data_IF_150822460477
#
_entry.id   IF_150822460477
#
_cell.length_a   1.000
_cell.length_b   1.000
_cell.length_c   1.000
_cell.angle_alpha   90.00
_cell.angle_beta   90.00
_cell.angle_gamma   90.00
#
_symmetry.space_group_name_H-M   'P 1'
#
loop_
_entity.id
_entity.type
_entity.pdbx_description
1 polymer ?
#
# COMPACT_ATOMS: atom_id res chain seq x y z
N UNK A 1 -81.62 -4.06 -51.64
CA UNK A 1 -81.26 -5.04 -51.09
C UNK A 1 -79.95 -5.00 -50.74
N UNK A 2 -79.48 -4.27 -49.85
CA UNK A 2 -78.31 -4.07 -49.65
C UNK A 2 -77.69 -4.71 -48.13
N UNK A 3 -76.02 -5.21 -48.33
CA UNK A 3 -75.93 -6.04 -47.14
C UNK A 3 -74.32 -5.24 -46.88
N UNK A 4 -74.61 -4.71 -45.66
CA UNK A 4 -73.73 -3.54 -45.17
C UNK A 4 -72.80 -4.35 -44.17
N UNK A 5 -71.50 -5.36 -44.37
CA UNK A 5 -70.59 -5.20 -43.62
C UNK A 5 -69.77 -4.59 -42.98
N UNK A 6 -69.59 -4.61 -41.70
CA UNK A 6 -69.44 -3.81 -40.68
C UNK A 6 -68.12 -4.65 -40.22
N UNK A 7 -66.87 -4.01 -40.45
CA UNK A 7 -65.06 -4.33 -40.16
C UNK A 7 -65.20 -3.83 -38.43
N UNK A 8 -65.18 -4.97 -37.39
CA UNK A 8 -64.42 -4.69 -36.19
C UNK A 8 -62.71 -4.58 -36.37
N UNK A 9 -62.70 -2.88 -36.10
CA UNK A 9 -61.17 -2.73 -35.70
C UNK A 9 -60.66 -3.39 -33.97
N UNK A 10 -60.04 -4.24 -33.97
CA UNK A 10 -59.34 -4.87 -32.66
C UNK A 10 -58.27 -3.56 -32.22
N UNK A 11 -58.91 -2.89 -31.19
CA UNK A 11 -57.22 -2.23 -30.80
C UNK A 11 -56.39 -2.86 -29.76
N UNK A 12 -55.17 -3.58 -30.48
CA UNK A 12 -54.37 -3.98 -29.43
C UNK A 12 -53.91 -2.75 -28.30
N UNK A 13 -54.48 -2.43 -27.00
CA UNK A 13 -53.52 -2.09 -25.93
C UNK A 13 -52.14 -2.25 -25.57
N UNK A 14 -51.43 -1.93 -26.10
CA UNK A 14 -50.25 -1.86 -25.23
C UNK A 14 -50.23 -1.72 -23.76
N UNK A 15 -49.89 -2.04 -23.25
CA UNK A 15 -49.63 -1.63 -21.45
C UNK A 15 -48.18 -0.81 -21.52
N UNK A 16 -47.51 0.17 -21.39
CA UNK A 16 -46.16 0.23 -21.36
C UNK A 16 -45.53 -0.80 -20.04
N UNK A 17 -44.37 -0.80 -20.39
CA UNK A 17 -43.14 -1.67 -19.79
C UNK A 17 -42.80 -0.70 -18.88
N UNK A 18 -43.06 -0.74 -17.71
CA UNK A 18 -42.39 -0.69 -16.68
C UNK A 18 -40.94 -0.51 -16.89
N UNK A 19 -40.11 0.72 -17.02
CA UNK A 19 -38.42 0.56 -16.89
C UNK A 19 -38.30 0.54 -15.37
N UNK A 20 -37.76 -0.80 -15.40
CA UNK A 20 -37.16 -0.92 -13.96
C UNK A 20 -35.89 -0.14 -14.32
N UNK A 21 -35.90 0.60 -13.43
CA UNK A 21 -34.02 1.62 -13.35
C UNK A 21 -33.39 0.14 -12.90
N UNK A 22 -32.54 -0.05 -13.88
CA UNK A 22 -31.24 -0.97 -13.49
C UNK A 22 -30.38 0.45 -12.82
N UNK A 23 -30.14 0.01 -11.81
CA UNK A 23 -29.08 0.82 -10.91
C UNK A 23 -27.60 0.67 -12.00
N UNK A 24 -27.46 1.69 -12.55
CA UNK A 24 -26.53 2.08 -13.68
C UNK A 24 -25.07 0.98 -12.78
N UNK A 25 -24.95 0.14 -13.85
CA UNK A 25 -23.66 -0.39 -13.82
C UNK A 25 -22.85 0.46 -13.61
N UNK A 26 -21.30 -0.08 -13.16
CA UNK A 26 -20.19 0.81 -13.29
C UNK A 26 -19.82 0.13 -14.49
N UNK A 27 -18.55 1.39 -14.86
CA UNK A 27 -18.84 1.24 -16.74
C UNK A 27 -18.75 -0.08 -17.27
N UNK A 28 -19.04 -0.03 -18.58
CA UNK A 28 -18.64 -1.19 -19.56
C UNK A 28 -17.06 -1.14 -19.33
N UNK A 29 -16.41 -2.50 -18.69
CA UNK A 29 -14.88 -2.99 -18.52
C UNK A 29 -14.52 -2.68 -19.81
N UNK A 30 -13.41 -2.58 -20.23
CA UNK A 30 -12.40 -2.27 -21.30
C UNK A 30 -11.53 -3.81 -21.21
N UNK A 31 -11.42 -4.06 -20.05
CA UNK A 31 -10.08 -5.38 -20.12
C UNK A 31 -10.72 -6.56 -20.93
N UNK A 32 -10.12 -7.39 -21.52
CA UNK A 32 -10.06 -8.69 -22.37
C UNK A 32 -9.33 -9.11 -21.69
N UNK A 33 -10.07 -10.50 -21.21
CA UNK A 33 -9.69 -11.71 -20.56
C UNK A 33 -9.80 -12.90 -21.63
N UNK A 34 -9.40 -13.99 -21.37
CA UNK A 34 -8.43 -14.29 -20.11
C UNK A 34 -7.21 -12.97 -19.87
N UNK A 35 -6.71 -12.65 -19.01
CA UNK A 35 -5.80 -11.44 -18.94
C UNK A 35 -4.50 -12.38 -18.24
N UNK A 36 -3.73 -12.31 -19.08
CA UNK A 36 -2.20 -12.55 -18.53
C UNK A 36 -1.12 -11.42 -17.92
N UNK A 37 -0.61 -11.44 -17.03
CA UNK A 37 0.00 -10.21 -16.51
C UNK A 37 1.55 -10.99 -15.73
N UNK A 38 2.70 -10.30 -16.20
CA UNK A 38 4.08 -10.77 -15.49
C UNK A 38 3.97 -10.56 -14.17
N UNK A 39 4.18 -11.10 -12.63
CA UNK A 39 4.42 -10.54 -11.55
C UNK A 39 5.32 -11.22 -10.88
N UNK A 40 6.19 -10.68 -10.62
CA UNK A 40 7.70 -10.96 -10.02
C UNK A 40 8.31 -12.38 -10.56
N UNK A 41 8.38 -13.02 -10.79
CA UNK A 41 8.66 -14.58 -11.38
C UNK A 41 7.97 -15.11 -11.74
N UNK A 42 6.66 -15.26 -11.73
CA UNK A 42 5.50 -16.06 -12.25
C UNK A 42 4.31 -14.85 -13.52
N UNK A 43 3.89 -16.09 -14.37
CA UNK A 43 3.25 -15.58 -15.12
C UNK A 43 1.73 -15.89 -14.77
N UNK A 44 1.00 -14.72 -14.16
CA UNK A 44 -0.57 -15.00 -14.03
C UNK A 44 -1.40 -14.74 -14.93
N UNK A 45 -2.28 -15.64 -14.80
CA UNK A 45 -3.50 -15.56 -15.66
C UNK A 45 -5.16 -15.62 -14.74
N UNK A 46 -5.58 -14.62 -14.97
CA UNK A 46 -6.70 -14.20 -14.75
C UNK A 46 -8.06 -14.31 -16.02
N UNK A 47 -8.98 -15.45 -15.32
CA UNK A 47 -9.84 -15.74 -16.60
C UNK A 47 -11.15 -14.94 -16.41
N UNK A 48 -11.47 -14.09 -15.54
CA UNK A 48 -12.32 -13.06 -16.01
C UNK A 48 -11.89 -12.21 -14.60
N UNK A 49 -12.98 -10.85 -14.48
CA UNK A 49 -12.41 -10.13 -13.18
C UNK A 49 -13.08 -11.20 -12.42
N UNK A 50 -12.24 -10.92 -10.99
CA UNK A 50 -12.83 -11.53 -9.53
C UNK A 50 -13.63 -10.84 -9.15
N UNK A 51 -14.17 -11.68 -7.94
CA UNK A 51 -15.45 -11.10 -7.36
C UNK A 51 -15.39 -11.47 -5.75
N UNK A 52 -14.65 -12.25 -5.92
CA UNK A 52 -14.58 -12.61 -4.45
C UNK A 52 -12.66 -12.60 -3.68
N UNK A 53 -12.03 -11.13 -4.17
CA UNK A 53 -10.84 -11.28 -3.83
C UNK A 53 -10.49 -11.07 -2.40
N UNK A 54 -9.34 -11.79 -1.69
CA UNK A 54 -8.69 -11.81 -0.59
C UNK A 54 -7.59 -10.46 -0.87
N UNK A 55 -7.60 -9.56 0.23
CA UNK A 55 -6.05 -8.99 0.59
C UNK A 55 -5.44 -9.76 1.56
N UNK A 56 -4.05 -9.41 1.76
CA UNK A 56 -3.22 -9.95 3.14
C UNK A 56 -2.59 -9.13 3.90
N UNK A 57 -3.08 -8.04 3.77
CA UNK A 57 -2.75 -6.87 4.47
C UNK A 57 -3.13 -5.46 4.19
N UNK A 58 -3.33 -4.75 5.15
CA UNK A 58 -4.01 -3.45 5.02
C UNK A 58 -3.85 -2.31 4.08
N UNK A 59 -2.96 -2.53 3.56
CA UNK A 59 -2.16 -1.61 2.23
C UNK A 59 -2.37 -2.04 0.72
N UNK A 60 -3.02 -3.36 0.84
CA UNK A 60 -2.96 -4.08 -0.68
C UNK A 60 -5.26 -3.82 -0.14
N UNK A 61 -5.58 -3.56 0.78
CA UNK A 61 -6.75 -3.71 1.16
C UNK A 61 -7.32 -2.25 0.27
N UNK A 62 -6.41 -1.35 1.12
CA UNK A 62 -6.34 0.02 0.80
C UNK A 62 -6.61 0.56 -0.40
N UNK A 63 -6.22 0.24 -1.61
CA UNK A 63 -5.66 -0.17 -2.76
C UNK A 63 -7.18 -0.32 -3.91
N UNK A 64 -7.34 -1.71 -2.92
CA UNK A 64 -8.55 -2.06 -3.27
C UNK A 64 -9.78 -1.28 -3.21
N UNK A 65 -10.42 -0.70 -1.90
CA UNK A 65 -11.01 -0.02 -1.94
C UNK A 65 -11.08 1.45 -2.32
N UNK A 66 -9.68 2.32 -2.30
CA UNK A 66 -9.78 3.25 -3.56
C UNK A 66 -9.95 3.45 -4.93
N UNK A 67 -9.65 1.86 -4.92
CA UNK A 67 -9.83 1.62 -7.06
C UNK A 67 -11.86 1.52 -6.60
N UNK A 68 -12.65 1.39 -5.09
CA UNK A 68 -13.91 1.33 -5.50
C UNK A 68 -14.28 -0.48 -5.62
N UNK A 69 -13.83 -1.45 -5.39
CA UNK A 69 -13.43 -2.88 -5.12
C UNK A 69 -14.26 -3.35 -3.96
N UNK A 70 -14.43 -2.55 -2.94
CA UNK A 70 -14.80 -3.35 -1.47
C UNK A 70 -16.13 -4.22 -1.49
N UNK A 71 -16.98 -4.10 -2.32
CA UNK A 71 -17.94 -4.96 -2.97
C UNK A 71 -17.37 -6.30 -3.16
N UNK A 72 -16.23 -6.47 -4.29
CA UNK A 72 -15.68 -7.65 -4.80
C UNK A 72 -14.83 -8.30 -3.86
N UNK A 73 -14.65 -7.92 -2.78
CA UNK A 73 -13.77 -8.68 -1.48
C UNK A 73 -14.71 -9.23 -0.51
N UNK A 74 -14.09 -10.27 -0.33
CA UNK A 74 -14.78 -11.70 0.22
C UNK A 74 -14.11 -11.60 1.63
N UNK A 75 -12.58 -11.24 1.99
CA UNK A 75 -12.08 -10.64 3.03
C UNK A 75 -11.06 -10.01 2.99
N UNK A 76 -10.01 -9.63 4.35
CA UNK A 76 -9.23 -8.78 4.43
C UNK A 76 -8.67 -9.23 5.65
N UNK A 77 -7.17 -9.04 5.67
CA UNK A 77 -6.34 -9.68 7.25
C UNK A 77 -5.21 -8.43 7.84
N UNK A 78 -4.61 -8.37 8.63
CA UNK A 78 -3.24 -8.13 9.07
C UNK A 78 -3.59 -6.48 9.19
N UNK A 79 -4.45 -5.82 9.92
CA UNK A 79 -4.90 -4.32 10.27
C UNK A 79 -3.17 -3.90 10.66
N UNK A 80 -2.74 -2.53 10.49
CA UNK A 80 -1.29 -2.72 10.62
C UNK A 80 -1.88 -0.61 11.47
N UNK A 81 -2.09 -0.08 11.00
CA UNK A 81 -2.51 1.30 11.25
C UNK A 81 -3.99 1.75 11.20
N UNK A 82 -4.38 2.89 12.09
CA UNK A 82 -5.82 3.17 12.12
C UNK A 82 -6.33 3.71 10.85
N UNK A 83 -7.24 3.15 10.09
CA UNK A 83 -8.11 3.34 8.73
C UNK A 83 -8.16 4.76 8.55
N UNK A 84 -7.96 4.97 7.73
CA UNK A 84 -8.34 6.44 7.48
C UNK A 84 -10.06 6.76 7.50
N UNK A 85 -10.34 7.78 7.98
CA UNK A 85 -11.81 8.42 8.30
C UNK A 85 -12.52 7.97 7.02
N UNK A 86 -11.84 8.80 5.53
CA UNK A 86 -12.78 8.90 3.93
C UNK A 86 -12.91 7.22 3.96
N UNK A 87 -12.44 6.05 4.07
CA UNK A 87 -12.62 4.76 3.77
C UNK A 87 -13.00 4.01 4.67
N UNK A 88 -13.38 4.08 6.10
CA UNK A 88 -13.44 3.39 6.89
C UNK A 88 -14.73 2.67 6.82
N UNK A 89 -15.95 3.26 6.46
CA UNK A 89 -17.49 2.59 6.18
C UNK A 89 -16.89 1.66 5.20
N UNK A 90 -16.18 1.77 4.15
CA UNK A 90 -16.11 0.92 2.96
C UNK A 90 -15.02 -0.09 3.57
N UNK A 91 -13.92 0.12 4.66
CA UNK A 91 -12.68 -0.93 5.12
C UNK A 91 -13.94 -2.14 6.04
N UNK A 92 -14.58 -1.18 7.06
CA UNK A 92 -15.97 -1.96 7.59
C UNK A 92 -16.89 -3.00 7.28
N UNK A 93 -17.07 -2.66 6.24
CA UNK A 93 -17.56 -3.35 5.44
C UNK A 93 -17.02 -4.72 4.29
N UNK A 94 -16.09 -4.89 4.93
CA UNK A 94 -15.05 -5.73 4.39
C UNK A 94 -14.70 -6.76 5.20
N UNK A 95 -15.50 -8.37 5.56
CA UNK A 95 -14.86 -9.27 6.35
C UNK A 95 -13.43 -9.25 6.77
N UNK A 96 -13.18 -9.18 8.16
CA UNK A 96 -11.96 -9.19 8.27
C UNK A 96 -11.79 -10.83 9.29
N UNK A 97 -10.94 -11.46 8.59
CA UNK A 97 -10.57 -12.68 8.49
C UNK A 97 -9.74 -13.14 9.99
N UNK A 98 -8.89 -12.44 9.88
CA UNK A 98 -8.28 -12.58 11.24
C UNK A 98 -6.85 -11.03 11.26
N UNK A 99 -6.88 -10.49 12.25
CA UNK A 99 -6.46 -9.79 12.84
C UNK A 99 -4.57 -9.86 12.55
N UNK A 100 -4.12 -11.16 12.50
CA UNK A 100 -2.89 -11.38 12.22
C UNK A 100 -2.60 -11.84 11.02
N UNK A 101 -1.47 -13.09 10.79
CA UNK A 101 -1.12 -13.71 9.28
C UNK A 101 -2.28 -14.63 8.67
N UNK A 102 -2.66 -14.62 7.76
CA UNK A 102 -3.86 -15.12 7.08
C UNK A 102 -3.27 -16.70 7.45
N UNK A 103 -4.18 -17.87 7.74
CA UNK A 103 -3.73 -19.10 7.13
C UNK A 103 -4.77 -19.84 6.22
N UNK A 104 -3.46 -20.74 5.61
CA UNK A 104 -4.19 -21.14 4.16
C UNK A 104 -5.59 -22.05 4.72
N UNK A 105 -6.09 -22.81 5.39
CA UNK A 105 -7.28 -23.14 5.66
C UNK A 105 -8.33 -21.63 5.81
N UNK A 106 -8.40 -20.65 5.91
CA UNK A 106 -9.25 -19.45 6.73
C UNK A 106 -9.36 -19.14 4.94
N UNK A 107 -8.03 -19.04 4.51
CA UNK A 107 -8.27 -17.84 3.00
C UNK A 107 -8.94 -19.14 2.17
N UNK A 108 -8.70 -20.79 2.33
CA UNK A 108 -9.55 -21.39 1.17
C UNK A 108 -11.20 -21.63 2.02
N UNK A 109 -11.89 -21.26 3.24
CA UNK A 109 -13.12 -20.97 3.44
C UNK A 109 -13.49 -20.09 2.80
N UNK A 110 -12.96 -18.63 3.08
CA UNK A 110 -13.17 -17.00 2.09
C UNK A 110 -13.40 -17.77 0.59
N UNK A 111 -13.55 -18.76 -0.26
CA UNK A 111 -13.35 -19.73 -1.37
C UNK A 111 -12.88 -18.19 -2.09
N UNK A 112 -11.92 -17.47 -2.07
CA UNK A 112 -11.57 -16.27 -2.92
C UNK A 112 -11.06 -16.85 -4.23
N UNK A 113 -11.24 -16.35 -5.58
CA UNK A 113 -10.98 -15.91 -6.97
C UNK A 113 -9.97 -15.49 -7.52
N UNK A 114 -9.43 -14.57 -6.26
CA UNK A 114 -8.10 -13.87 -6.57
C UNK A 114 -7.49 -13.20 -5.24
N UNK A 115 -6.11 -13.23 -4.96
CA UNK A 115 -5.36 -13.00 -3.66
C UNK A 115 -4.47 -11.60 -4.09
N UNK A 116 -4.42 -10.52 -3.01
CA UNK A 116 -4.06 -9.71 -3.41
C UNK A 116 -2.80 -9.42 -2.24
N UNK A 117 -1.56 -9.26 -1.97
CA UNK A 117 -0.20 -9.12 -0.79
C UNK A 117 0.59 -8.27 -1.34
N UNK A 118 0.81 -7.05 -0.26
CA UNK A 118 1.91 -6.40 -0.52
C UNK A 118 3.58 -6.89 -0.03
N UNK A 119 3.49 -8.07 0.62
CA UNK A 119 4.60 -8.71 1.07
C UNK A 119 4.51 -9.84 0.89
N UNK A 120 5.96 -10.68 0.64
CA UNK A 120 5.98 -12.03 0.18
C UNK A 120 5.46 -13.26 1.25
N UNK A 121 6.28 -12.30 2.50
CA UNK A 121 6.18 -13.32 4.06
C UNK A 121 4.88 -13.47 4.21
N UNK A 122 3.97 -12.81 3.58
CA UNK A 122 1.98 -13.64 3.67
C UNK A 122 1.65 -14.63 2.62
N UNK A 123 2.77 -14.92 1.63
CA UNK A 123 2.19 -16.35 0.75
C UNK A 123 3.27 -16.91 0.78
N UNK A 124 3.05 -17.79 2.08
CA UNK A 124 4.34 -19.35 2.03
C UNK A 124 3.32 -19.65 2.68
N UNK A 125 3.78 -21.19 2.87
CA UNK A 125 3.12 -22.27 3.21
C UNK A 125 2.74 -22.33 4.91
N UNK A 126 3.58 -21.35 5.36
CA UNK A 126 3.03 -21.28 7.46
C UNK A 126 1.58 -20.24 7.54
N UNK A 127 1.58 -19.27 6.26
CA UNK A 127 0.44 -18.74 6.31
C UNK A 127 -0.47 -18.72 5.29
N UNK A 128 -0.68 -18.00 4.06
CA UNK A 128 -1.56 -17.79 3.00
C UNK A 128 -1.84 -18.96 2.35
N UNK A 129 -0.44 -19.41 2.17
CA UNK A 129 -0.13 -20.60 1.05
C UNK A 129 0.72 -19.88 -0.02
N UNK A 130 1.54 -21.08 -0.48
CA UNK A 130 2.60 -20.67 -1.65
C UNK A 130 1.69 -20.07 -2.92
N UNK A 131 2.56 -19.68 -4.01
CA UNK A 131 1.65 -18.45 -4.94
C UNK A 131 1.88 -20.05 -5.94
N UNK A 132 1.93 -20.77 -6.29
CA UNK A 132 2.42 -21.51 -6.69
C UNK A 132 1.08 -23.00 -6.46
N UNK A 133 0.97 -22.87 -5.21
CA UNK A 133 -0.20 -23.84 -4.78
C UNK A 133 -1.81 -23.50 -4.60
N UNK A 134 -1.63 -22.13 -4.58
CA UNK A 134 -2.62 -21.01 -5.12
C UNK A 134 -2.99 -21.17 -6.47
N UNK A 135 -1.99 -20.80 -7.29
CA UNK A 135 -2.39 -20.90 -9.16
C UNK A 135 -3.24 -22.16 -8.85
N UNK A 136 -2.19 -23.41 -8.71
CA UNK A 136 -2.72 -25.32 -8.89
C UNK A 136 -3.74 -25.25 -8.33
N UNK A 137 -4.43 -23.99 -7.33
CA UNK A 137 -6.17 -24.72 -7.29
C UNK A 137 -7.13 -23.43 -7.56
N UNK A 138 -6.35 -22.90 -8.88
CA UNK A 138 -7.42 -22.01 -9.54
C UNK A 138 -7.49 -20.66 -8.90
N UNK A 139 -6.71 -20.13 -8.10
CA UNK A 139 -6.58 -18.77 -7.06
C UNK A 139 -5.49 -18.24 -8.09
N UNK A 140 -5.30 -16.90 -8.61
CA UNK A 140 -4.58 -16.18 -8.84
C UNK A 140 -4.09 -15.32 -8.01
N UNK A 141 -3.15 -15.14 -8.02
CA UNK A 141 -1.93 -14.40 -7.23
C UNK A 141 -1.08 -12.91 -7.93
N UNK A 142 -1.51 -11.66 -6.58
CA UNK A 142 -0.51 -10.98 -7.00
C UNK A 142 0.09 -10.28 -5.66
N UNK A 143 1.76 -10.16 -5.72
CA UNK A 143 2.64 -9.36 -4.80
C UNK A 143 3.05 -8.41 -5.62
N UNK A 144 2.80 -7.66 -4.56
CA UNK A 144 3.87 -6.21 -5.28
C UNK A 144 4.82 -6.57 -5.20
N UNK A 145 5.27 -5.41 -6.36
CA UNK A 145 6.94 -5.64 -7.24
C UNK A 145 7.65 -5.23 -5.86
N UNK A 146 7.51 -4.25 -5.01
CA UNK A 146 8.12 -4.00 -3.84
C UNK A 146 9.30 -5.19 -2.90
N UNK A 147 8.04 -6.52 -2.83
CA UNK A 147 8.86 -7.01 -2.42
C UNK A 147 8.58 -9.08 -2.97
N UNK A 148 8.67 -8.72 -4.28
CA UNK A 148 9.00 -9.85 -5.32
C UNK A 148 10.20 -10.96 -4.69
N UNK A 149 11.38 -10.34 -4.14
CA UNK A 149 12.26 -10.49 -2.98
C UNK A 149 12.47 -10.33 -1.88
N UNK A 150 11.89 -10.85 -1.25
CA UNK A 150 12.03 -10.85 -0.03
C UNK A 150 13.51 -10.69 1.17
N UNK A 151 13.21 -9.44 1.74
CA UNK A 151 14.40 -8.35 2.53
C UNK A 151 15.45 -8.47 1.65
N UNK A 152 15.40 -8.52 0.51
CA UNK A 152 16.51 -7.66 -0.51
C UNK A 152 16.24 -6.72 -1.21
N UNK A 153 17.08 -5.67 -1.12
CA UNK A 153 16.79 -4.35 -1.83
C UNK A 153 16.35 -4.82 -3.60
N UNK A 154 15.35 -3.50 -3.82
CA UNK A 154 15.07 -3.96 -5.23
C UNK A 154 16.12 -3.60 -5.93
N UNK A 155 16.15 -4.32 -7.34
CA UNK A 155 16.98 -3.94 -7.83
C UNK A 155 17.13 -2.59 -8.75
N UNK A 156 18.07 -1.57 -8.58
CA UNK A 156 17.67 -0.85 -9.35
C UNK A 156 16.88 0.59 -8.39
N UNK A 157 16.26 0.25 -7.25
CA UNK A 157 15.86 0.45 -6.22
C UNK A 157 14.24 0.56 -6.59
N UNK A 158 13.89 1.15 -5.32
CA UNK A 158 12.30 1.07 -5.61
C UNK A 158 11.91 3.11 -5.84
N UNK A 159 10.99 2.65 -6.39
CA UNK A 159 9.99 3.43 -7.09
C UNK A 159 8.47 4.13 -7.34
N UNK A 160 8.11 4.97 -6.79
CA UNK A 160 6.61 5.51 -6.88
C UNK A 160 5.97 4.94 -8.50
N UNK A 161 6.94 4.93 -9.30
CA UNK A 161 6.13 4.20 -10.87
C UNK A 161 5.97 2.47 -10.35
N UNK A 162 6.65 1.70 -9.65
CA UNK A 162 6.61 0.92 -9.80
C UNK A 162 4.50 0.22 -8.74
N UNK A 163 4.27 2.01 -7.63
CA UNK A 163 3.00 1.59 -6.99
C UNK A 163 2.61 1.72 -8.08
N UNK A 164 2.65 2.75 -9.38
CA UNK A 164 1.51 2.84 -9.92
C UNK A 164 1.13 2.36 -11.24
N UNK A 165 2.45 1.33 -11.58
CA UNK A 165 2.18 0.49 -12.32
C UNK A 165 1.36 -1.19 -11.62
N UNK A 166 1.48 -1.04 -10.17
CA UNK A 166 0.82 -1.93 -9.02
C UNK A 166 -0.43 -1.35 -9.24
N UNK A 167 -1.16 -0.04 -8.84
CA UNK A 167 -2.85 0.71 -9.38
C UNK A 167 -3.06 -0.06 -10.69
N UNK A 168 -2.44 0.24 -11.48
CA UNK A 168 -2.70 0.52 -12.78
C UNK A 168 -3.09 -1.22 -13.14
N UNK A 169 -2.35 -2.19 -12.46
CA UNK A 169 -2.50 -3.87 -12.98
C UNK A 169 -3.59 -4.12 -12.59
N UNK A 170 -3.94 -3.96 -11.03
CA UNK A 170 -5.04 -4.36 -9.81
C UNK A 170 -6.25 -3.81 -10.72
N UNK A 171 -6.08 -2.94 -11.12
CA UNK A 171 -7.07 -1.92 -11.85
C UNK A 171 -8.26 -2.86 -13.25
N UNK A 172 -7.01 -3.17 -13.83
CA UNK A 172 -7.37 -3.65 -15.06
C UNK A 172 -8.13 -5.36 -15.04
N UNK A 173 -7.17 -5.81 -13.76
CA UNK A 173 -7.36 -7.47 -13.29
C UNK A 173 -8.86 -7.08 -12.58
N UNK A 174 -9.30 -5.73 -12.41
CA UNK A 174 -10.69 -5.85 -11.89
C UNK A 174 -11.49 -5.16 -13.09
N UNK A 175 -11.13 -4.90 -13.84
CA UNK A 175 -11.74 -4.32 -15.02
C UNK A 175 -12.45 -3.10 -14.74
N UNK A 176 -11.52 -1.92 -14.12
CA UNK A 176 -11.98 -0.71 -13.59
C UNK A 176 -10.56 0.24 -13.48
N UNK A 177 -10.31 0.42 -15.44
CA UNK A 177 -8.74 1.19 -15.69
C UNK A 177 -8.95 2.68 -15.22
N UNK A 178 -10.43 3.21 -15.28
CA UNK A 178 -10.56 4.57 -15.42
C UNK A 178 -10.15 5.05 -14.11
N UNK A 179 -10.74 4.08 -12.72
CA UNK A 179 -10.27 3.91 -11.60
C UNK A 179 -9.11 4.07 -11.26
N UNK A 180 -8.16 3.35 -11.67
CA UNK A 180 -6.57 3.49 -11.91
C UNK A 180 -6.05 4.45 -12.19
N UNK A 181 -6.28 4.97 -13.80
CA UNK A 181 -5.71 6.46 -13.91
C UNK A 181 -5.72 7.67 -13.43
N UNK A 182 -7.09 7.59 -12.42
CA UNK A 182 -7.76 8.56 -11.67
C UNK A 182 -6.42 8.60 -10.16
N UNK A 183 -6.45 7.52 -9.66
CA UNK A 183 -5.99 6.89 -8.51
C UNK A 183 -4.73 7.19 -8.74
N UNK A 184 -3.86 7.09 -9.87
CA UNK A 184 -2.74 7.25 -10.18
C UNK A 184 -2.37 8.70 -10.32
N UNK A 185 -3.10 9.72 -11.21
CA UNK A 185 -2.98 10.94 -11.45
C UNK A 185 -3.20 12.04 -9.96
N UNK A 186 -3.77 11.14 -8.92
CA UNK A 186 -3.70 11.68 -7.78
C UNK A 186 -2.60 11.85 -6.85
N UNK A 187 -1.69 10.30 -7.00
CA UNK A 187 -0.56 9.77 -6.31
C UNK A 187 0.32 10.60 -6.71
N UNK A 188 0.82 11.06 -8.22
CA UNK A 188 1.59 11.60 -8.87
C UNK A 188 1.44 13.49 -8.47
N UNK A 189 0.52 13.47 -8.42
CA UNK A 189 0.37 15.00 -7.63
C UNK A 189 0.59 14.83 -6.35
N UNK A 190 0.15 14.33 -5.33
CA UNK A 190 1.31 14.74 -4.00
C UNK A 190 3.01 14.16 -3.93
N UNK A 191 3.42 13.42 -4.94
CA UNK A 191 4.79 13.89 -5.23
C UNK A 191 5.38 14.85 -5.87
N UNK A 192 4.58 15.21 -7.21
CA UNK A 192 4.51 16.92 -7.37
C UNK A 192 4.96 18.07 -6.56
N UNK A 193 3.56 17.73 -5.85
CA UNK A 193 4.03 18.67 -4.58
C UNK A 193 4.69 18.75 -3.93
N UNK A 194 5.35 17.50 -3.37
CA UNK A 194 6.62 17.31 -2.19
C UNK A 194 7.49 17.47 -3.32
N UNK A 195 7.74 17.81 -4.11
CA UNK A 195 9.08 18.41 -4.79
C UNK A 195 9.34 19.29 -5.25
N UNK A 196 7.95 20.24 -5.40
CA UNK A 196 8.33 21.46 -5.40
C UNK A 196 8.43 21.94 -4.03
N UNK A 197 7.95 21.73 -2.80
CA UNK A 197 8.44 21.86 -1.66
C UNK A 197 9.88 21.47 -1.29
N UNK A 198 10.34 20.41 -1.86
CA UNK A 198 11.81 19.71 -1.62
C UNK A 198 12.66 21.10 -2.17
N UNK A 199 12.53 21.87 -3.39
CA UNK A 199 13.15 22.77 -3.58
C UNK A 199 13.38 23.82 -2.82
N UNK A 200 13.26 23.87 -1.75
CA UNK A 200 13.61 24.93 -0.52
C UNK A 200 13.93 24.32 0.24
N UNK A 201 14.20 23.22 0.64
CA UNK A 201 15.54 22.30 1.22
C UNK A 201 17.00 22.70 1.43
N UNK A 202 17.60 23.28 2.10
CA UNK A 202 19.00 23.98 1.69
C UNK A 202 19.99 22.84 1.94
N UNK A 203 21.05 22.44 1.20
CA UNK A 203 22.10 21.26 1.44
C UNK A 203 22.43 19.71 1.58
N UNK A 204 22.68 18.79 1.99
CA UNK A 204 22.18 17.51 2.00
C UNK A 204 22.26 17.14 3.35
N UNK A 205 20.85 16.84 4.07
CA UNK A 205 20.99 16.76 5.39
C UNK A 205 20.85 15.22 5.05
N UNK A 206 21.57 14.64 6.35
CA UNK A 206 21.75 12.82 6.24
C UNK A 206 20.39 12.36 6.93
N UNK A 207 19.96 11.66 6.62
CA UNK A 207 18.83 10.80 7.02
C UNK A 207 18.55 9.80 7.68
N UNK A 208 18.21 8.90 8.86
CA UNK A 208 18.11 7.92 9.55
C UNK A 208 16.40 7.55 9.31
N UNK A 209 15.63 7.01 8.53
CA UNK A 209 14.95 6.50 9.22
C UNK A 209 14.08 4.98 9.46
N UNK A 210 14.10 5.54 10.89
CA UNK A 210 13.82 4.08 11.90
C UNK A 210 12.11 3.82 11.63
N UNK A 211 12.27 2.84 11.38
CA UNK A 211 11.09 1.95 11.30
C UNK A 211 10.44 1.62 13.01
N UNK A 212 11.26 0.45 13.41
CA UNK A 212 10.68 -0.31 14.60
C UNK A 212 11.93 -0.82 15.55
N UNK A 213 11.87 -1.46 16.50
CA UNK A 213 13.12 -2.09 16.99
C UNK A 213 12.60 -3.66 16.80
N UNK A 214 13.43 -4.64 16.77
CA UNK A 214 13.12 -6.11 16.61
C UNK A 214 12.51 -6.80 17.98
N UNK A 215 11.12 -7.43 17.84
CA UNK A 215 10.43 -7.74 19.12
C UNK A 215 11.15 -8.35 19.99
N UNK A 216 12.55 -8.80 19.90
CA UNK A 216 13.33 -9.25 21.26
C UNK A 216 14.80 -8.65 21.49
N UNK A 217 15.24 -7.58 21.01
CA UNK A 217 16.18 -6.55 20.84
C UNK A 217 15.39 -5.20 20.77
N UNK A 218 16.63 -4.47 21.68
CA UNK A 218 16.55 -2.79 21.40
C UNK A 218 17.39 -2.33 19.86
N UNK A 219 17.32 -3.25 19.09
CA UNK A 219 17.90 -2.89 17.93
C UNK A 219 17.29 -2.14 17.35
N UNK A 220 17.29 -1.07 16.57
CA UNK A 220 16.57 -0.82 15.54
C UNK A 220 16.69 -1.35 14.06
N UNK A 221 15.71 -1.37 13.77
CA UNK A 221 15.24 -1.70 12.00
C UNK A 221 15.38 0.00 11.61
N UNK A 222 16.35 0.18 10.67
CA UNK A 222 16.32 1.44 9.68
C UNK A 222 16.34 1.37 8.10
N UNK A 223 16.01 1.82 7.36
CA UNK A 223 15.66 2.16 6.38
C UNK A 223 17.14 2.12 5.43
N UNK A 224 17.70 0.55 4.69
CA UNK A 224 18.60 0.55 3.99
C UNK A 224 18.84 1.05 2.86
N UNK A 225 19.36 0.45 1.41
CA UNK A 225 19.57 1.24 -0.12
C UNK A 225 18.27 0.46 -0.52
N UNK A 226 17.56 0.61 -1.28
CA UNK A 226 16.68 0.04 -2.89
C UNK A 226 14.90 -0.19 -2.34
N UNK A 227 14.86 0.62 -0.96
CA UNK A 227 13.30 0.77 -0.43
C UNK A 227 13.05 2.16 -0.49
N UNK A 228 11.27 2.05 -0.48
CA UNK A 228 10.88 3.45 -0.83
C UNK A 228 11.35 4.95 0.11
N UNK A 229 11.80 4.56 1.65
CA UNK A 229 12.35 5.71 1.95
C UNK A 229 13.83 5.90 1.59
N UNK A 230 14.53 5.48 0.85
CA UNK A 230 16.04 5.38 0.31
C UNK A 230 15.28 6.54 -0.75
N UNK A 231 14.20 6.16 -1.65
CA UNK A 231 13.64 6.73 -3.21
C UNK A 231 13.40 8.50 -2.60
N UNK A 232 13.08 8.45 -1.43
CA UNK A 232 12.46 9.99 -0.91
C UNK A 232 13.41 10.33 -0.28
N UNK A 233 14.48 9.72 -0.32
CA UNK A 233 15.41 10.73 0.44
C UNK A 233 16.81 11.42 -0.53
N UNK A 234 16.55 10.89 -2.00
CA UNK A 234 17.19 10.92 -3.19
C UNK A 234 16.25 11.80 -3.42
N UNK A 235 14.74 11.80 -3.77
CA UNK A 235 13.87 12.94 -4.03
C UNK A 235 14.34 14.25 -3.72
N UNK A 236 15.07 14.19 -1.97
CA UNK A 236 14.49 15.43 -1.24
C UNK A 236 16.14 16.04 -1.41
N UNK A 237 16.98 15.10 -2.21
CA UNK A 237 18.65 16.03 -1.83
C UNK A 237 18.98 15.77 -1.00
N UNK A 238 18.75 14.71 0.08
CA UNK A 238 18.92 14.46 1.36
C UNK A 238 20.25 12.60 1.12
N UNK A 239 20.51 12.77 2.49
CA UNK A 239 21.41 11.47 2.12
C UNK A 239 20.74 10.73 3.06
N UNK A 240 20.85 8.95 2.88
CA UNK A 240 20.28 8.09 3.86
C UNK A 240 21.25 7.60 4.66
N UNK A 241 21.82 7.79 5.70
CA UNK A 241 22.77 7.23 6.53
C UNK A 241 23.29 5.96 6.48
N UNK A 242 22.07 5.08 5.82
CA UNK A 242 22.46 3.63 5.76
C UNK A 242 22.09 3.34 3.94
N UNK A 243 22.74 3.81 3.19
CA UNK A 243 22.34 3.34 1.91
C UNK A 243 24.00 2.52 1.30
N UNK A 244 24.51 2.25 2.53
CA UNK A 244 25.76 1.39 2.31
C UNK A 244 25.44 0.09 2.76
N UNK A 245 24.27 -0.16 3.46
CA UNK A 245 23.83 -1.45 4.08
C UNK A 245 23.38 -2.36 3.18
N UNK A 246 23.18 -3.44 3.33
CA UNK A 246 23.36 -4.60 2.08
C UNK A 246 21.75 -5.03 1.80
N UNK A 247 20.87 -4.39 3.16
CA UNK A 247 19.44 -5.25 2.63
C UNK A 247 18.42 -3.79 2.62
N UNK A 248 17.17 -3.86 2.20
CA UNK A 248 16.56 -2.71 2.40
C UNK A 248 15.96 -2.25 3.76
N UNK A 249 15.57 -3.07 5.04
CA UNK A 249 15.47 -2.79 6.50
C UNK A 249 16.69 -4.07 7.21
N UNK A 250 18.13 -3.05 7.45
CA UNK A 250 18.75 -4.12 7.96
C UNK A 250 18.97 -3.58 9.87
N UNK A 251 18.48 -4.21 10.28
CA UNK A 251 18.92 -4.03 11.76
C UNK A 251 20.54 -3.97 12.36
N UNK A 252 20.69 -2.57 12.88
CA UNK A 252 22.02 -2.03 13.53
C UNK A 252 21.76 -1.85 14.49
N UNK A 253 23.06 -1.50 15.11
CA UNK A 253 23.16 -1.30 16.48
C UNK A 253 23.06 0.99 16.80
N UNK A 254 22.59 0.42 17.84
CA UNK A 254 22.64 2.18 18.21
C UNK A 254 23.96 2.85 18.26
N UNK A 255 24.90 2.12 18.67
CA UNK A 255 26.21 2.53 18.24
C UNK A 255 26.87 2.90 17.09
N UNK A 256 25.89 1.81 15.93
CA UNK A 256 26.17 2.18 14.39
C UNK A 256 25.61 3.54 14.29
N UNK A 257 24.25 3.95 14.37
CA UNK A 257 23.61 4.57 14.30
C UNK A 257 24.12 6.16 15.46
N UNK A 258 24.79 6.01 16.11
CA UNK A 258 25.06 6.89 16.77
C UNK A 258 26.62 7.18 16.01
N UNK A 259 27.61 6.43 15.35
CA UNK A 259 28.81 6.68 14.53
C UNK A 259 28.56 7.69 13.22
N UNK A 260 27.42 7.33 12.86
CA UNK A 260 26.88 8.13 11.65
C UNK A 260 26.15 9.22 11.32
N UNK A 261 26.12 9.75 13.09
CA UNK A 261 25.60 10.95 13.63
C UNK A 261 24.94 11.97 12.33
N UNK A 262 23.66 11.10 12.06
CA UNK A 262 22.27 11.61 11.23
C UNK A 262 21.67 12.86 11.55
N UNK A 263 21.71 13.80 10.29
CA UNK A 263 21.10 15.24 10.71
C UNK A 263 20.02 15.51 11.44
N UNK A 264 19.08 14.39 10.90
CA UNK A 264 17.64 14.03 11.05
C UNK A 264 17.29 12.79 11.48
N UNK A 265 16.11 12.75 12.68
CA UNK A 265 15.97 11.16 12.94
C UNK A 265 14.46 10.93 12.21
N UNK A 266 13.67 10.41 10.76
CA UNK A 266 12.64 10.28 10.44
C UNK A 266 12.11 8.97 11.48
N UNK A 267 10.78 9.16 11.94
CA UNK A 267 10.48 8.20 13.02
C UNK A 267 8.95 7.54 12.08
N UNK A 268 9.35 6.24 12.29
CA UNK A 268 7.30 5.69 11.76
C UNK A 268 6.71 5.87 12.98
N UNK A 269 5.57 6.18 13.28
CA UNK A 269 4.68 6.26 14.24
C UNK A 269 3.34 4.81 13.54
N UNK A 270 3.88 3.92 14.79
CA UNK A 270 3.12 2.34 14.29
C UNK A 270 2.03 1.96 15.41
N UNK A 271 1.26 1.74 15.12
CA UNK A 271 0.15 1.57 15.61
C UNK A 271 -0.13 -0.10 16.20
N UNK A 272 0.78 -0.96 15.98
CA UNK A 272 0.47 -2.38 16.16
C UNK A 272 0.40 -2.91 17.48
N UNK A 273 0.91 -2.24 18.62
CA UNK A 273 0.68 -1.94 19.89
C UNK A 273 1.61 -3.03 20.81
N UNK A 274 2.66 -3.34 19.91
CA UNK A 274 4.37 -3.62 20.50
C UNK A 274 4.80 -2.19 21.19
N UNK A 275 5.78 -2.85 22.29
CA UNK A 275 6.51 -1.93 22.59
C UNK A 275 7.35 -0.77 22.03
N UNK A 276 7.31 0.46 21.94
CA UNK A 276 8.71 0.98 21.35
C UNK A 276 7.98 1.40 19.75
N UNK A 277 6.85 1.23 19.65
CA UNK A 277 6.20 1.68 18.07
C UNK A 277 5.64 2.32 17.68
N UNK A 278 5.65 3.37 18.78
CA UNK A 278 4.72 4.73 18.93
C UNK A 278 5.86 6.04 18.74
N UNK A 279 5.69 6.74 17.99
CA UNK A 279 7.09 7.56 17.95
C UNK A 279 7.04 8.31 18.86
N UNK A 280 5.89 8.75 19.86
CA UNK A 280 6.38 9.07 21.70
C UNK A 280 7.50 8.31 22.03
N UNK A 281 7.21 6.95 22.00
CA UNK A 281 7.99 5.96 22.85
C UNK A 281 9.22 5.83 22.48
N UNK A 282 9.78 6.18 21.19
CA UNK A 282 10.79 6.25 20.27
C UNK A 282 11.49 7.38 20.85
N UNK A 283 10.73 8.54 20.86
CA UNK A 283 11.54 9.44 20.69
C UNK A 283 11.61 9.59 22.80
N UNK A 284 11.04 9.20 23.12
CA UNK A 284 10.66 8.57 25.26
C UNK A 284 12.65 8.07 24.95
N UNK A 285 12.85 7.37 24.25
CA UNK A 285 13.92 5.51 24.22
C UNK A 285 15.26 6.99 24.01
N UNK A 286 15.39 7.31 22.71
CA UNK A 286 15.99 8.13 22.08
C UNK A 286 16.62 8.99 23.23
N UNK A 287 16.20 10.29 23.71
CA UNK A 287 16.34 11.41 24.76
C UNK A 287 16.40 10.66 26.45
N UNK A 288 16.22 9.45 26.69
CA UNK A 288 16.67 8.60 27.70
C UNK A 288 17.76 7.33 27.81
N UNK A 289 18.17 6.80 26.70
CA UNK A 289 19.31 5.71 26.59
C UNK A 289 20.34 6.99 26.59
N UNK A 290 21.73 6.06 27.11
CA UNK A 290 23.17 7.47 27.35
C UNK A 290 23.69 7.58 26.71
N UNK A 291 23.61 6.66 25.06
CA UNK A 291 24.32 6.89 24.12
C UNK A 291 23.66 7.70 23.10
N UNK A 292 22.39 7.39 22.64
CA UNK A 292 21.39 8.24 21.52
C UNK A 292 21.14 9.80 22.11
N UNK A 293 20.68 9.72 23.85
CA UNK A 293 20.54 10.99 24.17
C UNK A 293 22.11 12.01 23.97
N UNK A 294 22.76 11.79 23.39
CA UNK A 294 23.90 12.71 23.07
C UNK A 294 24.41 12.78 21.46
N UNK A 295 23.74 12.28 20.62
CA UNK A 295 23.31 12.56 19.44
C UNK A 295 22.91 13.98 18.69
N UNK A 296 23.38 14.74 17.99
CA UNK A 296 22.98 16.10 17.90
C UNK A 296 21.59 15.75 17.07
N UNK A 297 21.12 15.17 16.73
CA UNK A 297 20.03 15.50 16.10
C UNK A 297 18.70 14.71 17.30
N UNK A 298 19.19 14.20 18.20
CA UNK A 298 18.53 14.04 19.42
C UNK A 298 18.35 15.25 20.48
N UNK A 299 19.65 15.94 20.52
CA UNK A 299 19.92 17.02 21.37
C UNK A 299 19.16 17.97 21.02
N UNK A 300 19.00 18.24 19.65
CA UNK A 300 18.20 19.43 19.16
C UNK A 300 16.67 19.31 18.44
N UNK A 301 16.37 18.26 19.01
CA UNK A 301 14.83 17.81 18.68
C UNK A 301 14.39 17.63 16.69
N UNK A 302 15.28 17.21 16.19
CA UNK A 302 15.27 16.77 14.89
C UNK A 302 14.89 15.72 14.94
N UNK A 303 13.47 15.61 15.04
CA UNK A 303 12.32 14.10 14.53
C UNK A 303 11.47 14.71 13.88
N UNK A 304 11.24 13.78 12.32
CA UNK A 304 10.44 13.92 11.56
C UNK A 304 9.46 12.74 11.64
N UNK A 305 8.16 12.56 12.12
CA UNK A 305 7.70 11.61 12.65
C UNK A 305 6.17 11.64 11.31
N UNK A 306 6.20 10.02 11.27
CA UNK A 306 5.56 10.13 9.60
C UNK A 306 4.89 8.65 9.89
N UNK A 307 3.35 8.31 9.91
CA UNK A 307 2.53 6.86 9.48
C UNK A 307 3.49 6.32 9.37
N UNK A 308 3.62 4.60 9.45
CA UNK A 308 4.23 3.51 9.34
C UNK A 308 4.14 3.21 8.06
N UNK A 309 2.98 3.25 6.69
CA UNK A 309 2.51 3.42 6.01
C UNK A 309 3.29 4.10 4.68
N UNK A 310 3.81 5.46 5.03
CA UNK A 310 4.93 6.29 4.55
C UNK A 310 6.20 5.93 4.11
N UNK A 311 6.43 4.57 4.49
CA UNK A 311 7.86 3.99 4.62
C UNK A 311 7.54 2.58 3.75
N UNK A 312 6.60 1.81 4.11
CA UNK A 312 5.76 0.87 3.40
C UNK A 312 4.91 0.97 1.94
N UNK A 313 5.13 0.27 0.84
CA UNK A 313 4.30 -0.10 -0.34
C UNK A 313 2.84 0.08 -0.02
N UNK A 314 2.37 1.39 -0.41
CA UNK A 314 1.42 1.90 0.38
C UNK A 314 0.14 3.07 -1.04
N UNK A 315 -0.58 3.19 -0.78
CA UNK A 315 -1.26 4.91 -1.49
C UNK A 315 -0.82 5.75 -0.36
N UNK A 316 -0.18 5.89 0.77
CA UNK A 316 0.33 6.65 1.56
C UNK A 316 1.47 6.79 1.56
N UNK A 317 2.65 6.14 0.89
CA UNK A 317 4.02 6.18 0.96
C UNK A 317 4.10 7.75 -0.14
N UNK A 318 3.37 8.05 -1.24
CA UNK A 318 3.70 9.43 -1.60
C UNK A 318 3.90 10.27 -0.67
N UNK A 319 2.87 10.32 0.47
CA UNK A 319 2.35 11.52 1.06
C UNK A 319 4.13 11.60 2.41
N UNK A 320 5.05 10.57 2.21
CA UNK A 320 6.25 10.67 2.93
C UNK A 320 7.08 11.95 2.01
N UNK A 321 7.09 12.13 0.16
CA UNK A 321 7.65 13.34 -0.04
C UNK A 321 7.54 14.88 0.48
N UNK A 322 5.77 15.38 0.61
CA UNK A 322 5.81 16.52 0.93
C UNK A 322 5.85 16.42 2.68
N UNK A 323 5.75 15.72 3.30
CA UNK A 323 5.64 15.09 4.59
C UNK A 323 7.24 15.64 5.59
N UNK A 324 8.16 14.88 4.87
CA UNK A 324 9.96 14.94 5.17
C UNK A 324 10.18 16.20 4.47
N UNK A 325 9.68 16.36 3.43
CA UNK A 325 10.85 18.25 3.30
C UNK A 325 9.87 18.76 4.01
N UNK A 326 8.79 18.92 4.21
CA UNK A 326 8.29 19.99 5.15
C UNK A 326 9.15 19.77 6.66
N UNK A 327 9.52 18.68 6.90
CA UNK A 327 9.70 18.50 8.30
C UNK A 327 11.33 19.57 8.14
N UNK A 328 12.11 19.43 7.02
CA UNK A 328 13.23 19.55 6.89
C UNK A 328 13.57 21.27 7.01
N UNK A 329 12.62 21.57 6.03
CA UNK A 329 12.57 22.86 5.91
C UNK A 329 11.97 24.08 7.49
N UNK A 330 11.17 23.37 8.22
CA UNK A 330 10.77 23.80 9.28
C UNK A 330 11.90 23.55 10.28
N UNK A 331 13.03 22.18 10.64
CA UNK A 331 14.43 23.06 11.12
C UNK A 331 15.30 23.63 10.68
N UNK A 332 15.41 24.17 9.38
CA UNK A 332 16.65 25.15 9.22
C UNK A 332 16.04 26.85 9.73
N UNK A 333 14.38 26.92 10.38
CA UNK A 333 14.29 28.43 10.18
C UNK A 333 13.93 28.02 12.00
N UNK A 334 14.31 27.34 12.44
CA UNK A 334 14.67 27.32 14.29
C UNK A 334 16.18 27.46 14.44
#
# INVERSE_FOLDING_TARGET
MGVVSVLALAGCATAPASETDSAAAAGEGTTSYPLSIQNCDAEVTVEQAPERAVSLNQSATEIMIRLGLADRMAGTSYETDPVPSDIADAYESIPLLTDGLLKHETLLEAQPDFVYSSFASFLTAENAGERAELHELGVPTYLSEFDCIYHEAVEGGATFEMLFDEIETISRVFDVPEAGEELVAEQRAVVDEGLRIAEQVEGTPSLVWFYSTASSSSTPSVAGPGGLPQTVTEMLGAENAFSDASTKWPEVSWDEVAERDPDVLVLADLSRGYPGDTAEEKIEFLKNDPLTSTMDAVVNDRFIVVPGQHMDPSVHSVQAVPTVARGLIDMETE
#
